data_IF_438932349561
#
_entry.id   IF_438932349561
#
_cell.length_a   1.000
_cell.length_b   1.000
_cell.length_c   1.000
_cell.angle_alpha   90.00
_cell.angle_beta   90.00
_cell.angle_gamma   90.00
#
_symmetry.space_group_name_H-M   'P 1'
#
loop_
_entity.id
_entity.type
_entity.pdbx_description
1 polymer ?
#
# COMPACT_ATOMS: atom_id res chain seq x y z
N UNK A 1 -9.58 3.72 0.99
CA UNK A 1 -8.78 3.34 1.72
C UNK A 1 -8.94 1.25 2.02
N UNK A 2 -7.89 0.96 2.10
CA UNK A 2 -8.03 -0.40 2.11
C UNK A 2 -6.75 -0.52 3.27
N UNK A 3 -7.22 -1.33 4.32
CA UNK A 3 -6.48 -2.07 5.75
C UNK A 3 -6.06 -3.21 5.51
N UNK A 4 -5.02 -3.91 5.70
CA UNK A 4 -3.99 -4.98 5.69
C UNK A 4 -3.42 -5.23 6.68
N UNK A 5 -3.42 -6.04 7.49
CA UNK A 5 -2.64 -6.72 8.42
C UNK A 5 -2.89 -8.31 8.73
N UNK A 6 -1.24 -8.58 9.22
CA UNK A 6 -0.70 -10.00 9.42
C UNK A 6 0.32 -10.52 8.17
N UNK A 7 0.93 -11.17 8.42
CA UNK A 7 1.48 -11.94 7.70
C UNK A 7 1.11 -13.34 6.77
N UNK A 8 -0.24 -13.33 6.87
CA UNK A 8 -0.45 -14.00 5.94
C UNK A 8 -1.57 -13.32 4.95
N UNK A 9 -1.78 -12.21 5.21
CA UNK A 9 -1.48 -11.50 3.69
C UNK A 9 -0.90 -10.58 2.88
N UNK A 10 0.39 -10.70 3.53
CA UNK A 10 1.38 -10.60 2.87
C UNK A 10 1.69 -10.99 1.21
N UNK A 11 1.63 -11.88 0.63
CA UNK A 11 1.82 -12.39 -0.14
C UNK A 11 0.32 -11.59 -1.04
N UNK A 12 -0.53 -11.59 -0.48
CA UNK A 12 -1.90 -11.11 -1.36
C UNK A 12 -1.32 -9.63 -2.00
N UNK A 13 -0.75 -8.53 -0.91
CA UNK A 13 -0.73 -7.15 -1.07
C UNK A 13 0.68 -6.76 -1.86
N UNK A 14 1.85 -8.21 -2.12
CA UNK A 14 2.88 -8.22 -3.02
C UNK A 14 2.27 -8.39 -4.06
N UNK A 15 1.10 -9.15 -4.65
CA UNK A 15 0.27 -9.64 -5.60
C UNK A 15 -0.81 -7.89 -6.22
N UNK A 16 -1.14 -7.23 -5.24
CA UNK A 16 -1.57 -6.01 -5.59
C UNK A 16 -0.99 -4.62 -5.76
N UNK A 17 0.14 -4.88 -5.46
CA UNK A 17 1.23 -3.41 -5.53
C UNK A 17 2.13 -3.77 -6.59
N UNK A 18 2.47 -4.97 -6.24
CA UNK A 18 3.94 -4.88 -7.76
C UNK A 18 3.81 -5.64 -8.51
N UNK A 19 3.00 -6.92 -8.82
CA UNK A 19 2.31 -7.18 -10.08
C UNK A 19 1.57 -6.21 -10.48
N UNK A 20 1.19 -6.71 -12.13
CA UNK A 20 0.14 -5.75 -12.66
C UNK A 20 -1.29 -5.97 -12.46
N UNK A 21 -2.31 -5.50 -12.98
CA UNK A 21 -3.74 -5.58 -12.56
C UNK A 21 -4.39 -6.66 -13.17
N UNK A 22 -4.75 -7.47 -12.22
CA UNK A 22 -5.07 -8.78 -12.65
C UNK A 22 -6.40 -9.11 -11.46
N UNK A 23 -7.23 -10.08 -12.75
CA UNK A 23 -8.60 -10.09 -11.71
C UNK A 23 -8.62 -11.08 -10.64
N UNK A 24 -7.75 -12.27 -11.08
CA UNK A 24 -7.47 -13.40 -9.84
C UNK A 24 -7.31 -12.77 -8.54
N UNK A 25 -6.49 -11.33 -8.22
CA UNK A 25 -6.48 -10.66 -7.21
C UNK A 25 -6.96 -9.22 -7.51
N UNK A 26 -7.96 -9.12 -7.21
CA UNK A 26 -8.60 -7.91 -7.64
C UNK A 26 -8.65 -6.79 -7.21
N UNK A 27 -7.86 -7.04 -5.75
CA UNK A 27 -6.96 -5.60 -5.17
C UNK A 27 -6.70 -4.68 -5.96
N UNK A 28 -5.49 -5.18 -7.09
CA UNK A 28 -4.34 -5.07 -7.48
C UNK A 28 -5.55 -4.07 -8.93
N UNK A 29 -6.85 -3.62 -9.20
CA UNK A 29 -7.57 -3.14 -9.47
C UNK A 29 -7.11 -1.80 -9.11
N UNK A 30 -7.27 -1.12 -8.20
CA UNK A 30 -7.34 -0.26 -7.22
C UNK A 30 -5.59 0.64 -7.97
N UNK A 31 -4.60 -0.10 -8.73
CA UNK A 31 -3.54 0.89 -8.94
C UNK A 31 -4.42 1.33 -10.44
N UNK A 32 -5.48 1.68 -10.48
CA UNK A 32 -6.08 2.56 -11.59
C UNK A 32 -6.62 3.53 -10.91
N UNK A 33 -7.37 3.44 -10.15
CA UNK A 33 -8.27 4.21 -9.11
C UNK A 33 -7.77 5.42 -8.61
N UNK A 34 -8.20 6.92 -9.26
CA UNK A 34 -7.62 7.92 -8.54
C UNK A 34 -6.68 8.31 -7.11
N UNK A 35 -8.13 7.61 -6.41
CA UNK A 35 -7.13 7.98 -4.97
C UNK A 35 -7.45 6.97 -4.19
N UNK A 36 -6.26 6.00 -3.92
CA UNK A 36 -6.37 5.12 -3.07
C UNK A 36 -5.61 5.47 -1.87
N UNK A 37 -6.16 4.66 -0.74
CA UNK A 37 -4.88 4.64 0.15
C UNK A 37 -5.01 2.93 1.00
N UNK A 38 -3.95 2.28 0.69
CA UNK A 38 -3.44 1.31 1.49
C UNK A 38 -2.66 1.53 2.70
N UNK A 39 -3.02 0.52 3.96
CA UNK A 39 -2.51 0.71 5.23
C UNK A 39 -2.33 -0.56 5.40
N UNK A 40 -0.74 -1.03 5.92
CA UNK A 40 -0.60 -1.94 6.46
C UNK A 40 0.06 -1.77 7.98
N UNK A 41 0.40 -3.29 8.57
CA UNK A 41 1.21 -3.23 9.38
C UNK A 41 2.44 -4.12 9.09
N UNK A 42 3.91 -3.81 9.45
CA UNK A 42 4.91 -4.55 9.09
C UNK A 42 5.12 -5.65 9.02
N UNK A 43 4.33 -6.84 9.39
CA UNK A 43 3.88 -8.05 9.58
C UNK A 43 3.38 -8.63 7.39
N UNK A 44 2.59 -7.46 7.23
CA UNK A 44 1.34 -7.78 5.56
C UNK A 44 2.86 -7.37 4.71
N UNK A 45 4.27 -6.77 5.33
CA UNK A 45 5.09 -6.16 4.00
C UNK A 45 6.05 -7.09 4.02
N UNK A 46 6.21 -8.54 4.46
CA UNK A 46 7.00 -9.48 4.55
C UNK A 46 7.73 -9.77 3.02
N UNK A 47 6.48 -9.94 2.01
CA UNK A 47 6.58 -10.60 0.48
C UNK A 47 6.71 -9.38 -0.26
N UNK A 48 6.93 -7.93 0.08
CA UNK A 48 7.06 -6.71 -0.35
C UNK A 48 8.46 -6.79 -0.81
N UNK A 49 9.03 -6.06 -2.04
CA UNK A 49 10.96 -5.89 -2.14
C UNK A 49 11.28 -4.87 -0.83
N UNK A 50 12.61 -5.06 -0.83
CA UNK A 50 12.73 -3.78 -0.37
C UNK A 50 12.85 -2.01 -0.24
N UNK A 51 13.42 -1.93 -1.57
CA UNK A 51 12.93 -1.19 -2.17
C UNK A 51 11.74 -0.56 -2.40
N UNK A 52 10.85 -1.22 -2.79
CA UNK A 52 9.14 -0.81 -2.58
C UNK A 52 8.43 -0.44 -0.94
N UNK A 53 8.96 -1.19 0.26
CA UNK A 53 9.03 -0.50 1.37
C UNK A 53 9.91 0.81 2.04
N UNK A 54 10.93 0.60 1.80
CA UNK A 54 11.69 1.76 1.58
C UNK A 54 11.30 3.23 0.88
N UNK A 55 10.44 3.31 -0.23
CA UNK A 55 9.99 3.96 -1.19
C UNK A 55 9.20 4.89 -0.37
N UNK A 56 7.83 4.12 0.12
CA UNK A 56 6.75 3.98 1.11
C UNK A 56 7.16 4.74 2.23
N UNK A 57 8.13 4.44 2.97
CA UNK A 57 8.16 4.84 4.22
C UNK A 57 9.02 6.29 3.90
N UNK A 58 9.74 6.35 3.17
CA UNK A 58 10.62 7.55 2.89
C UNK A 58 9.43 8.74 2.62
N UNK A 59 8.12 8.53 2.06
CA UNK A 59 7.16 9.18 1.89
C UNK A 59 6.58 9.10 2.96
N UNK A 60 6.30 8.43 3.83
CA UNK A 60 5.34 8.62 5.04
C UNK A 60 5.09 9.77 5.75
N UNK A 61 6.60 10.68 6.12
CA UNK A 61 6.40 12.21 6.38
C UNK A 61 5.89 13.21 5.62
N UNK A 62 6.11 13.13 4.29
CA UNK A 62 5.05 13.96 3.59
C UNK A 62 3.74 13.41 3.77
N UNK A 63 3.25 12.17 3.84
CA UNK A 63 2.10 12.03 3.94
C UNK A 63 1.12 12.55 5.15
N UNK A 64 2.13 12.40 6.31
CA UNK A 64 1.81 12.33 7.56
C UNK A 64 1.14 14.28 7.80
N UNK A 65 1.75 15.33 6.82
CA UNK A 65 1.90 16.37 6.59
C UNK A 65 0.88 16.22 5.62
N UNK A 66 0.44 15.68 4.46
CA UNK A 66 -0.71 15.97 3.70
C UNK A 66 -2.10 15.55 3.98
N UNK A 67 -2.11 14.65 5.24
CA UNK A 67 -3.01 14.27 5.84
C UNK A 67 -3.51 15.65 6.78
N UNK A 68 -2.72 16.35 7.76
CA UNK A 68 -2.96 17.63 8.17
C UNK A 68 -3.40 18.64 6.93
N UNK A 69 -3.21 18.60 5.78
CA UNK A 69 -3.52 19.58 4.61
C UNK A 69 -4.97 18.95 3.91
N UNK A 70 -5.08 17.82 3.71
CA UNK A 70 -6.90 17.24 3.48
C UNK A 70 -6.37 16.62 2.22
N UNK A 71 -5.24 16.26 1.69
CA UNK A 71 -5.17 15.49 0.60
C UNK A 71 -4.71 14.12 0.32
N UNK A 72 -5.78 13.57 -0.34
CA UNK A 72 -5.73 11.88 -0.04
C UNK A 72 -5.64 11.25 -1.54
N UNK A 73 -4.18 11.00 -1.91
CA UNK A 73 -3.41 10.11 -2.62
C UNK A 73 -3.03 9.05 -2.56
N UNK A 74 -2.88 8.21 -3.50
CA UNK A 74 -2.34 6.50 -3.53
C UNK A 74 -1.49 6.41 -2.64
N UNK A 75 -1.65 5.67 -1.43
CA UNK A 75 0.02 5.41 -0.50
C UNK A 75 -0.35 4.05 0.37
N UNK A 76 0.87 3.44 0.35
CA UNK A 76 0.64 2.45 1.45
C UNK A 76 1.68 2.99 2.66
N UNK A 77 0.61 3.38 3.86
CA UNK A 77 0.59 3.77 5.35
C UNK A 77 1.03 2.53 6.15
N UNK A 78 2.26 2.51 6.73
CA UNK A 78 2.49 1.47 7.71
C UNK A 78 2.20 1.92 8.96
N UNK A 79 1.17 1.28 9.96
CA UNK A 79 1.28 1.85 11.32
C UNK A 79 1.63 1.12 11.98
#
# INVERSE_FOLDING_TARGET
MILITGAHKAFALYKAIEEGVNHMWTVSAFQQHPSCLFVCDEDATLELRVKTVKYFKALSEVHHRLSLMGVHSKLIEET
#
